data_IF_796263832306
#
_entry.id   IF_796263832306
#
_cell.length_a   1.000
_cell.length_b   1.000
_cell.length_c   1.000
_cell.angle_alpha   90.00
_cell.angle_beta   90.00
_cell.angle_gamma   90.00
#
_symmetry.space_group_name_H-M   'P 1'
#
loop_
_entity.id
_entity.type
_entity.pdbx_description
1 polymer ?
#
# COMPACT_ATOMS: atom_id res chain seq x y z
N UNK A 1 -18.50 -8.40 -12.39
CA UNK A 1 -17.10 -8.71 -11.56
C UNK A 1 -16.90 -8.20 -10.80
N UNK A 2 -16.59 -8.26 -9.60
CA UNK A 2 -16.79 -7.71 -7.82
C UNK A 2 -15.79 -6.38 -8.07
N UNK A 3 -14.82 -6.87 -8.96
CA UNK A 3 -13.59 -5.72 -8.47
C UNK A 3 -13.82 -4.60 -9.24
N UNK A 4 -15.02 -4.01 -9.81
CA UNK A 4 -15.45 -2.84 -10.17
C UNK A 4 -15.86 -1.67 -9.26
N UNK A 5 -16.15 -2.68 -8.02
CA UNK A 5 -16.70 -2.14 -6.93
C UNK A 5 -15.61 -1.39 -6.07
N UNK A 6 -14.40 -1.32 -6.64
CA UNK A 6 -12.83 -0.58 -6.35
C UNK A 6 -12.75 0.71 -7.15
N UNK A 7 -13.31 0.94 -8.31
CA UNK A 7 -13.20 1.73 -9.34
C UNK A 7 -13.74 3.04 -8.56
N UNK A 8 -13.16 3.88 -8.13
CA UNK A 8 -13.71 5.64 -7.32
C UNK A 8 -12.96 6.44 -7.45
N UNK A 9 -13.04 7.67 -7.03
CA UNK A 9 -12.08 8.71 -5.86
C UNK A 9 -12.38 7.85 -4.34
N UNK A 10 -10.88 7.84 -3.68
CA UNK A 10 -11.14 7.24 -2.78
C UNK A 10 -9.91 8.46 -1.54
N UNK A 11 -10.79 8.71 -0.46
CA UNK A 11 -9.85 9.79 0.60
C UNK A 11 -9.64 8.97 1.98
N UNK A 12 -8.49 8.97 2.51
CA UNK A 12 -8.00 8.67 3.64
C UNK A 12 -8.26 9.81 4.88
N UNK A 13 -8.65 9.58 5.94
CA UNK A 13 -8.88 10.38 7.08
C UNK A 13 -8.06 11.45 7.55
N UNK A 14 -6.67 11.71 6.73
CA UNK A 14 -5.87 12.71 6.42
C UNK A 14 -5.78 13.36 5.29
N UNK A 15 -7.15 13.31 4.54
CA UNK A 15 -7.11 14.34 3.31
C UNK A 15 -6.72 13.55 1.77
N UNK A 16 -5.71 12.69 2.21
CA UNK A 16 -5.04 12.23 0.90
C UNK A 16 -5.98 11.68 0.45
N UNK A 17 -5.65 11.51 -0.94
CA UNK A 17 -6.84 10.74 -2.27
C UNK A 17 -5.91 10.25 -3.00
N UNK A 18 -6.40 8.99 -3.56
CA UNK A 18 -5.99 8.28 -4.77
C UNK A 18 -7.22 7.56 -5.61
N UNK A 19 -6.93 7.25 -6.85
CA UNK A 19 -8.13 6.78 -7.64
C UNK A 19 -7.55 5.37 -7.91
N UNK A 20 -8.60 4.81 -8.64
CA UNK A 20 -8.67 3.01 -9.47
C UNK A 20 -9.61 3.56 -10.80
N UNK A 21 -9.31 3.44 -11.38
CA UNK A 21 -9.99 3.52 -12.29
C UNK A 21 -9.66 2.18 -13.46
N UNK A 22 -10.48 2.03 -14.49
CA UNK A 22 -10.69 0.41 -15.06
C UNK A 22 -10.18 1.19 -16.47
N UNK A 23 -9.02 0.91 -17.01
CA UNK A 23 -8.42 0.71 -18.46
C UNK A 23 -9.28 0.47 -19.62
N UNK A 24 -8.64 0.92 -20.43
CA UNK A 24 -9.21 0.54 -21.29
C UNK A 24 -9.20 -1.15 -21.87
N UNK A 25 -8.47 -1.47 -21.08
CA UNK A 25 -7.63 -3.15 -21.44
C UNK A 25 -8.35 -3.86 -20.30
N UNK A 26 -9.33 -3.28 -19.47
CA UNK A 26 -9.92 -3.79 -18.71
C UNK A 26 -9.32 -4.40 -17.50
N UNK A 27 -8.19 -3.83 -17.23
CA UNK A 27 -7.24 -4.03 -15.83
C UNK A 27 -7.40 -2.46 -15.19
N UNK A 28 -7.40 -2.62 -13.92
CA UNK A 28 -7.78 -2.06 -12.74
C UNK A 28 -6.42 -0.80 -12.89
N UNK A 29 -6.24 0.41 -12.80
CA UNK A 29 -4.88 1.15 -12.41
C UNK A 29 -5.11 1.71 -10.63
N UNK A 30 -4.20 1.99 -10.10
CA UNK A 30 -4.47 3.12 -8.45
C UNK A 30 -3.51 3.97 -9.73
N UNK A 31 -4.00 5.28 -8.76
CA UNK A 31 -3.02 6.69 -9.19
C UNK A 31 -3.31 7.36 -8.02
N UNK A 32 -2.29 8.30 -7.35
CA UNK A 32 -2.30 8.83 -6.22
C UNK A 32 -1.13 9.60 -6.44
N UNK A 33 -1.41 10.76 -5.66
CA UNK A 33 0.30 11.73 -5.17
C UNK A 33 1.13 11.19 -4.04
N UNK A 34 2.39 10.89 -4.29
CA UNK A 34 2.71 10.84 -2.77
C UNK A 34 3.36 11.53 -1.69
N UNK A 35 3.85 11.34 -0.64
CA UNK A 35 4.36 12.67 0.07
C UNK A 35 5.19 13.72 -0.53
N UNK A 36 5.71 12.89 -1.47
CA UNK A 36 7.36 14.29 -1.87
C UNK A 36 6.33 15.05 -3.44
N UNK A 37 5.19 15.04 -3.62
CA UNK A 37 4.70 15.61 -4.35
C UNK A 37 5.07 15.06 -6.06
N UNK A 38 5.03 13.76 -5.99
CA UNK A 38 5.29 12.88 -7.12
C UNK A 38 4.31 12.05 -7.13
N UNK A 39 3.66 11.61 -8.44
CA UNK A 39 2.96 10.88 -8.84
C UNK A 39 2.69 9.53 -8.99
N UNK A 40 2.45 8.73 -8.16
CA UNK A 40 2.71 7.77 -8.20
C UNK A 40 1.31 6.49 -8.88
N UNK A 41 1.59 5.27 -9.41
CA UNK A 41 0.91 4.48 -10.31
C UNK A 41 0.92 2.93 -10.43
N UNK A 42 0.10 2.10 -10.46
CA UNK A 42 0.52 0.88 -10.41
C UNK A 42 -0.76 -0.30 -11.03
N UNK A 43 -0.43 -1.57 -11.86
CA UNK A 43 -1.63 -1.97 -12.20
C UNK A 43 -1.75 -3.03 -11.13
N UNK A 44 -3.49 -2.88 -10.58
CA UNK A 44 -3.74 -4.04 -9.97
C UNK A 44 -4.20 -5.19 -10.33
N UNK A 45 -4.06 -5.98 -9.58
CA UNK A 45 -4.36 -7.70 -10.18
C UNK A 45 -5.42 -8.22 -8.62
N UNK A 46 -6.16 -8.76 -9.42
CA UNK A 46 -7.16 -9.61 -8.03
C UNK A 46 -6.14 -10.81 -7.55
N UNK A 47 -5.98 -10.42 -5.93
CA UNK A 47 -5.31 -11.40 -5.09
C UNK A 47 -6.48 -11.91 -3.63
N UNK A 48 -6.57 -12.70 -3.79
CA UNK A 48 -7.81 -13.34 -2.49
C UNK A 48 -8.53 -12.72 -2.85
N UNK A 49 -9.20 -11.68 -1.58
CA UNK A 49 -10.64 -11.17 -1.60
C UNK A 49 -10.41 -9.87 -2.04
N UNK A 50 -9.47 -9.70 -2.29
CA UNK A 50 -8.55 -7.48 -2.83
C UNK A 50 -7.99 -7.69 -3.99
N UNK A 51 -7.34 -6.45 -4.11
CA UNK A 51 -6.24 -6.07 -5.08
C UNK A 51 -5.14 -6.10 -4.52
N UNK A 52 -3.93 -6.04 -5.52
CA UNK A 52 -2.63 -6.22 -5.09
C UNK A 52 -1.87 -5.65 -6.07
N UNK A 53 -0.86 -4.98 -6.37
CA UNK A 53 -0.13 -4.23 -7.29
C UNK A 53 1.33 -3.75 -6.95
N UNK A 54 2.28 -3.57 -7.83
CA UNK A 54 3.03 -2.67 -7.48
C UNK A 54 3.05 -1.57 -7.63
N UNK A 55 3.84 -0.33 -6.80
CA UNK A 55 3.34 1.31 -7.47
C UNK A 55 4.82 1.57 -8.07
N UNK A 56 4.76 2.35 -8.68
CA UNK A 56 6.12 3.22 -9.77
C UNK A 56 6.14 4.52 -10.02
N UNK A 57 6.78 5.60 -9.65
CA UNK A 57 6.81 6.55 -9.60
C UNK A 57 7.05 7.15 -11.01
N UNK A 58 5.91 7.87 -11.29
CA UNK A 58 5.35 8.76 -12.88
C UNK A 58 6.74 9.07 -13.74
N UNK A 59 7.58 10.13 -12.82
CA UNK A 59 8.23 10.40 -13.67
C UNK A 59 9.55 9.75 -14.25
N UNK A 60 10.22 8.77 -13.41
CA UNK A 60 11.10 8.00 -13.58
C UNK A 60 11.33 6.73 -13.53
N UNK A 61 9.87 5.82 -13.18
CA UNK A 61 9.66 4.50 -13.14
C UNK A 61 10.29 4.07 -11.97
N UNK A 62 10.87 4.80 -10.65
CA UNK A 62 11.49 4.14 -9.40
C UNK A 62 10.63 3.54 -9.15
N UNK A 63 10.50 2.43 -8.03
CA UNK A 63 9.65 1.28 -7.47
C UNK A 63 9.49 2.59 -5.71
N UNK A 64 8.14 2.41 -6.10
CA UNK A 64 6.94 3.61 -4.75
C UNK A 64 7.15 2.32 -3.93
N UNK A 65 6.65 1.06 -3.77
CA UNK A 65 6.23 0.27 -3.30
C UNK A 65 5.15 -1.03 -3.89
N UNK A 66 4.19 -1.38 -3.11
CA UNK A 66 3.57 -2.12 -3.35
C UNK A 66 2.01 -2.03 -2.68
N UNK A 67 0.90 -1.62 -3.02
CA UNK A 67 -0.27 -1.61 -2.36
C UNK A 67 -1.74 -3.00 -2.06
N UNK A 68 -2.03 -3.09 -1.24
CA UNK A 68 -3.38 -4.04 -1.54
C UNK A 68 -4.27 -3.32 -0.93
N UNK A 69 -5.36 -3.91 -1.82
CA UNK A 69 -6.63 -2.91 -1.12
C UNK A 69 -8.03 -3.81 -1.05
N UNK A 70 -8.40 -3.81 0.13
CA UNK A 70 -9.87 -4.66 0.25
C UNK A 70 -10.98 -3.88 0.56
N UNK A 71 -11.97 -4.16 0.24
CA UNK A 71 -13.17 -3.82 0.32
C UNK A 71 -13.79 -4.17 1.46
N UNK A 72 -14.86 -3.25 2.47
CA UNK A 72 -14.99 -3.30 4.08
C UNK A 72 -15.97 -3.38 3.83
N UNK A 73 -17.06 -4.43 4.58
CA UNK A 73 -18.26 -5.25 4.57
C UNK A 73 -19.26 -4.20 4.99
N UNK A 74 -18.67 -4.01 5.90
CA UNK A 74 -19.23 -2.48 7.09
C UNK A 74 -19.10 -1.03 6.48
N UNK A 75 -20.23 -0.22 5.68
CA UNK A 75 -19.93 1.06 5.02
C UNK A 75 -19.62 1.66 6.27
N UNK A 76 -19.64 3.46 5.92
CA UNK A 76 -19.61 4.65 6.57
C UNK A 76 -20.71 4.85 7.49
N UNK A 77 -20.75 5.62 8.26
CA UNK A 77 -21.80 5.99 8.97
C UNK A 77 -22.97 6.73 7.84
N UNK A 78 -22.36 7.24 7.06
CA UNK A 78 -23.55 8.05 5.87
C UNK A 78 -23.80 7.25 4.57
N UNK A 79 -23.44 5.92 4.73
CA UNK A 79 -23.56 4.92 3.18
C UNK A 79 -22.08 4.83 2.91
N UNK A 80 -21.47 5.37 2.31
CA UNK A 80 -19.79 5.79 1.40
C UNK A 80 -19.48 4.29 1.67
N UNK A 81 -19.36 3.76 0.42
CA UNK A 81 -17.92 2.50 0.77
C UNK A 81 -16.88 2.63 1.36
N UNK A 82 -16.09 1.48 2.26
CA UNK A 82 -14.81 1.82 2.54
C UNK A 82 -13.88 0.46 1.85
N UNK A 83 -12.81 0.90 1.58
CA UNK A 83 -11.84 0.26 1.42
C UNK A 83 -10.57 0.30 2.52
N UNK A 84 -9.77 -0.74 2.76
CA UNK A 84 -8.69 -0.81 3.76
C UNK A 84 -7.64 -1.16 2.45
N UNK A 85 -6.46 -0.16 2.87
CA UNK A 85 -5.27 -0.03 1.78
C UNK A 85 -4.26 -0.19 2.74
N UNK A 86 -3.15 -0.61 2.44
CA UNK A 86 -2.46 -1.51 3.18
C UNK A 86 -1.00 -1.67 2.04
N UNK A 87 0.17 -0.68 2.56
CA UNK A 87 1.29 -0.83 1.79
C UNK A 87 2.60 -1.47 1.97
N UNK A 88 3.28 -1.68 1.01
CA UNK A 88 4.66 -2.11 1.38
C UNK A 88 5.64 -1.50 0.77
N UNK A 89 6.59 -1.04 1.52
CA UNK A 89 8.06 -0.37 0.95
C UNK A 89 8.52 -1.15 0.05
N UNK A 90 9.63 -0.43 -0.66
CA UNK A 90 10.12 -1.25 -1.58
C UNK A 90 11.40 -1.26 -0.69
N UNK A 91 11.63 -2.60 -1.10
CA UNK A 91 12.58 -3.85 -0.77
C UNK A 91 12.39 -4.35 0.48
N UNK A 92 10.99 -3.64 1.51
CA UNK A 92 10.76 -4.49 2.50
C UNK A 92 9.58 -5.79 2.41
N UNK A 93 9.75 -6.81 2.98
CA UNK A 93 8.84 -8.05 2.96
C UNK A 93 7.42 -8.17 3.58
N UNK A 94 6.97 -7.15 4.64
CA UNK A 94 6.57 -7.03 5.81
C UNK A 94 5.51 -5.32 5.49
N UNK A 95 4.40 -6.16 5.31
CA UNK A 95 3.19 -4.95 4.70
C UNK A 95 2.71 -4.00 6.52
N UNK A 96 2.47 -2.71 5.90
CA UNK A 96 2.17 -1.60 6.93
C UNK A 96 0.70 -2.14 7.28
N UNK A 97 0.29 -1.08 8.50
CA UNK A 97 -1.21 -1.09 9.09
C UNK A 97 -1.92 -0.62 7.73
N UNK A 98 -2.90 -1.38 8.16
CA UNK A 98 -4.64 -0.89 7.16
C UNK A 98 -4.53 0.33 7.43
N UNK A 99 -5.16 1.58 5.98
CA UNK A 99 -5.52 2.65 6.32
C UNK A 99 -6.76 2.80 5.65
N UNK A 100 -7.66 2.98 6.49
CA UNK A 100 -9.43 3.27 5.79
C UNK A 100 -9.08 4.41 4.77
N UNK A 101 -9.93 3.93 3.70
CA UNK A 101 -10.32 5.15 3.30
C UNK A 101 -11.42 4.80 2.59
N UNK A 102 -12.73 6.23 2.88
CA UNK A 102 -13.87 5.97 2.48
C UNK A 102 -14.14 6.81 1.26
N UNK A 103 -15.30 6.26 0.36
CA UNK A 103 -15.29 6.78 -1.10
C UNK A 103 -15.34 8.35 -1.10
N UNK A 104 -15.00 8.85 -1.89
CA UNK A 104 -15.24 10.59 -2.29
C UNK A 104 -16.54 10.14 -2.79
N UNK A 105 -17.04 11.04 -3.03
CA UNK A 105 -18.43 11.36 -4.16
C UNK A 105 -17.67 12.71 -4.46
N UNK A 106 -17.30 12.54 -6.15
CA UNK A 106 -17.54 13.82 -6.31
C UNK A 106 -18.39 14.67 -6.34
N UNK A 107 -18.31 15.53 -5.79
CA UNK A 107 -19.30 16.60 -5.86
C UNK A 107 -20.44 16.63 -7.17
N UNK A 108 -21.76 16.35 -7.93
CA UNK A 108 -21.89 16.40 -9.03
C UNK A 108 -21.99 17.65 -9.14
N UNK A 109 -21.39 17.72 -10.93
CA UNK A 109 -20.56 18.70 -11.97
C UNK A 109 -22.65 19.65 -12.00
N UNK A 110 -22.64 20.25 -11.10
CA UNK A 110 -23.89 21.21 -11.56
C UNK A 110 -24.06 22.11 -9.88
N UNK A 111 -23.60 22.44 -8.90
CA UNK A 111 -23.71 23.67 -8.34
C UNK A 111 -22.56 24.29 -7.83
N UNK A 112 -22.43 25.37 -9.50
CA UNK A 112 -21.75 27.07 -9.17
C UNK A 112 -20.25 26.51 -8.51
N UNK A 113 -19.56 26.88 -9.83
CA UNK A 113 -18.21 28.06 -10.00
C UNK A 113 -17.10 28.01 -8.60
N UNK A 114 -16.12 27.49 -9.06
CA UNK A 114 -15.16 27.87 -8.34
C UNK A 114 -13.82 26.66 -8.32
N UNK A 115 -12.92 26.76 -9.05
CA UNK A 115 -11.70 25.79 -9.33
C UNK A 115 -11.04 25.98 -7.67
N UNK A 116 -11.36 24.34 -6.72
CA UNK A 116 -10.81 24.45 -5.60
C UNK A 116 -9.72 23.57 -5.75
N UNK A 117 -8.71 24.45 -6.14
CA UNK A 117 -7.32 24.20 -5.65
C UNK A 117 -7.46 23.72 -4.19
N UNK A 118 -6.75 22.41 -3.95
CA UNK A 118 -6.99 22.13 -2.49
C UNK A 118 -5.50 22.56 -2.04
N UNK A 119 -6.28 23.13 -0.95
CA UNK A 119 -5.51 23.37 0.02
C UNK A 119 -4.94 22.46 1.01
N UNK A 120 -3.17 22.62 1.15
CA UNK A 120 -2.63 21.79 2.49
C UNK A 120 -2.81 20.10 2.40
N UNK A 121 -2.55 19.15 2.49
CA UNK A 121 -1.14 18.73 2.88
C UNK A 121 -1.11 19.04 4.74
N UNK A 122 -1.61 17.41 5.11
CA UNK A 122 -0.84 16.99 6.01
C UNK A 122 -0.50 15.57 5.51
N UNK A 123 0.73 15.51 6.00
CA UNK A 123 1.23 14.47 5.43
C UNK A 123 1.46 13.21 7.20
N UNK A 124 1.29 11.76 6.18
CA UNK A 124 1.72 11.21 7.22
C UNK A 124 3.00 10.50 6.69
N UNK A 125 3.85 11.01 8.44
CA UNK A 125 5.27 10.05 8.61
C UNK A 125 4.82 8.89 8.08
N UNK A 126 5.28 8.24 7.38
CA UNK A 126 5.29 6.65 7.63
C UNK A 126 6.80 6.65 8.52
N UNK A 127 6.92 6.40 9.44
CA UNK A 127 8.43 6.01 10.17
C UNK A 127 8.70 5.24 9.42
N UNK A 128 10.00 6.31 9.23
CA UNK A 128 10.90 5.82 8.90
C UNK A 128 11.73 5.16 9.43
N UNK A 129 11.64 3.76 8.89
CA UNK A 129 12.44 2.83 10.22
C UNK A 129 13.64 3.20 9.22
N UNK A 130 14.57 3.46 10.03
CA UNK A 130 15.88 4.15 10.35
C UNK A 130 16.41 3.40 9.27
N UNK A 131 17.05 3.58 7.91
CA UNK A 131 17.39 2.63 7.01
C UNK A 131 19.33 2.75 7.42
N UNK A 132 19.89 3.23 8.97
CA UNK A 132 21.15 3.18 9.51
C UNK A 132 21.00 1.98 10.63
N UNK A 133 19.78 1.16 10.74
CA UNK A 133 20.34 0.27 11.71
C UNK A 133 20.89 -0.91 11.13
N UNK A 134 22.27 -1.11 11.16
CA UNK A 134 23.38 -2.32 11.04
C UNK A 134 22.82 -3.04 12.31
N UNK A 135 22.30 -4.26 12.07
CA UNK A 135 21.88 -5.43 13.17
C UNK A 135 23.46 -6.39 12.55
N UNK A 136 24.14 -6.01 13.27
CA UNK A 136 25.52 -7.27 12.71
C UNK A 136 24.89 -8.39 13.17
N UNK A 137 25.13 -9.45 12.14
CA UNK A 137 24.82 -11.27 12.87
C UNK A 137 25.88 -10.96 14.08
N UNK A 138 25.41 -10.99 15.42
CA UNK A 138 26.14 -11.77 16.45
C UNK A 138 26.18 -13.62 15.67
N UNK A 139 27.44 -13.60 15.28
CA UNK A 139 28.04 -15.30 15.45
C UNK A 139 27.87 -16.10 16.93
N UNK A 140 26.88 -17.00 16.67
CA UNK A 140 26.55 -17.97 17.66
C UNK A 140 27.90 -18.96 17.23
N UNK A 141 28.88 -18.97 17.99
CA UNK A 141 29.72 -19.58 17.74
C UNK A 141 29.06 -20.76 17.57
N UNK A 142 29.14 -21.96 16.57
CA UNK A 142 28.63 -23.31 16.82
C UNK A 142 29.78 -24.09 17.82
N UNK A 143 29.84 -24.51 18.60
CA UNK A 143 30.71 -25.49 19.91
C UNK A 143 30.49 -26.52 18.86
N UNK A 144 31.58 -27.22 18.64
CA UNK A 144 31.47 -28.49 17.91
C UNK A 144 31.80 -29.80 18.83
N UNK A 145 31.01 -30.13 18.61
CA UNK A 145 30.78 -31.83 19.61
C UNK A 145 32.33 -32.73 18.96
N UNK A 146 32.62 -32.90 19.60
CA UNK A 146 33.40 -34.37 18.79
C UNK A 146 32.94 -35.44 19.28
N UNK A 147 32.70 -36.56 17.71
CA UNK A 147 32.45 -37.63 17.85
C UNK A 147 33.71 -38.45 18.60
N UNK A 148 33.18 -39.47 19.54
CA UNK A 148 34.04 -40.27 19.71
C UNK A 148 33.21 -41.81 19.86
N UNK A 149 33.74 -42.56 18.83
CA UNK A 149 32.94 -44.12 19.16
C UNK A 149 33.92 -45.26 19.72
N UNK A 150 33.87 -46.18 19.98
CA UNK A 150 33.92 -47.00 20.96
C UNK A 150 35.58 -47.59 21.17
N UNK A 151 36.06 -48.35 22.36
CA UNK A 151 36.34 -49.47 22.64
C UNK A 151 36.02 -50.62 22.94
N UNK A 152 36.06 -51.73 22.05
CA UNK A 152 36.04 -53.04 22.73
C UNK A 152 37.10 -53.64 23.28
N UNK A 153 37.45 -54.77 24.02
CA UNK A 153 38.36 -55.78 24.20
C UNK A 153 38.61 -55.27 25.64
N UNK A 154 38.61 -57.11 26.16
CA UNK A 154 38.05 -58.02 26.71
C UNK A 154 37.12 -58.95 27.84
#
# INVERSE_FOLDING_TARGET
PRHRAFCGTWRYADASKYTVIMTSAGKLQFDEVHKSGRAVRGVLEPEGDGLQGELHFTDDGDAAGAVRLRLMEVPAKDGRRRVASNFRMPGHSEWDVDLVAEEFAAVPPGHGLGVAMSPARRQYAYLQADPGGRTSPLRVARAASPVRAPALVL
#
